data_IF_085693934488
#
_entry.id   IF_085693934488
#
_cell.length_a   1.000
_cell.length_b   1.000
_cell.length_c   1.000
_cell.angle_alpha   90.00
_cell.angle_beta   90.00
_cell.angle_gamma   90.00
#
_symmetry.space_group_name_H-M   'P 1'
#
loop_
_entity.id
_entity.type
_entity.pdbx_description
1 polymer ?
#
# COMPACT_ATOMS: atom_id res chain seq x y z
N UNK A 1 -13.42 -7.52 3.34
CA UNK A 1 -14.04 -6.42 3.24
C UNK A 1 -13.67 -5.71 1.98
N UNK A 2 -13.84 -5.02 1.39
CA UNK A 2 -13.45 -4.32 0.08
C UNK A 2 -12.52 -2.92 0.90
N UNK A 3 -11.49 -2.70 0.88
CA UNK A 3 -10.83 -2.32 1.46
C UNK A 3 -11.21 -0.58 0.51
N UNK A 4 -11.58 -0.44 -0.44
CA UNK A 4 -12.16 0.50 -0.99
C UNK A 4 -13.09 0.06 -1.73
N UNK A 5 -14.76 0.87 -1.72
CA UNK A 5 -15.49 0.54 -2.64
C UNK A 5 -16.51 1.68 -2.24
N UNK A 6 -18.27 1.78 -3.05
CA UNK A 6 -18.87 2.47 -3.33
C UNK A 6 -20.25 2.07 -2.68
N UNK A 7 -21.07 2.46 -1.51
CA UNK A 7 -22.06 2.00 -1.54
C UNK A 7 -22.85 3.33 -1.38
N UNK A 8 -24.41 3.18 -1.70
CA UNK A 8 -24.90 4.04 -1.91
C UNK A 8 -24.79 5.27 -2.65
N UNK A 9 -23.90 5.34 -3.55
CA UNK A 9 -23.34 6.39 -4.21
C UNK A 9 -22.41 7.46 -3.08
N UNK A 10 -22.10 6.52 -2.25
CA UNK A 10 -20.73 7.42 -1.13
C UNK A 10 -19.61 6.42 -1.12
N UNK A 11 -18.05 7.08 -1.29
CA UNK A 11 -17.22 6.30 -1.81
C UNK A 11 -16.95 6.39 0.43
N UNK A 12 -16.48 4.64 0.41
CA UNK A 12 -15.77 4.59 1.27
C UNK A 12 -14.36 4.12 0.98
N UNK A 13 -13.15 4.24 1.99
CA UNK A 13 -11.72 3.76 2.27
C UNK A 13 -12.11 3.13 3.61
N UNK A 14 -12.02 1.33 3.64
CA UNK A 14 -12.33 0.83 4.30
C UNK A 14 -13.62 0.98 5.03
N UNK A 15 -13.47 1.48 6.44
CA UNK A 15 -15.06 1.92 6.63
C UNK A 15 -15.19 3.09 7.11
N UNK A 16 -14.65 3.97 6.43
CA UNK A 16 -14.63 5.88 6.61
C UNK A 16 -14.98 6.43 5.52
N UNK A 17 -16.09 7.19 5.91
CA UNK A 17 -16.74 7.65 4.74
C UNK A 17 -15.57 8.77 3.72
N UNK A 18 -15.31 8.94 2.49
CA UNK A 18 -14.54 9.82 1.68
C UNK A 18 -14.71 11.05 1.72
N UNK A 19 -16.08 11.64 2.25
CA UNK A 19 -16.38 12.80 2.67
C UNK A 19 -15.90 13.03 3.73
N UNK A 20 -15.68 12.41 4.61
CA UNK A 20 -14.91 12.60 6.11
C UNK A 20 -13.65 12.60 6.21
N UNK A 21 -12.69 12.33 5.46
CA UNK A 21 -11.69 12.15 4.87
C UNK A 21 -11.08 13.48 4.45
N UNK A 22 -11.98 13.70 3.18
CA UNK A 22 -11.84 14.86 2.32
C UNK A 22 -11.38 16.28 3.23
N UNK A 23 -13.00 16.30 4.49
CA UNK A 23 -13.31 17.13 5.42
C UNK A 23 -12.28 17.37 6.49
N UNK A 24 -11.64 16.29 6.81
CA UNK A 24 -10.47 16.23 8.05
C UNK A 24 -9.14 16.80 7.21
N UNK A 25 -9.04 16.33 6.19
CA UNK A 25 -7.36 16.44 5.90
C UNK A 25 -7.29 17.36 4.54
N UNK A 26 -8.33 17.57 4.01
CA UNK A 26 -8.12 18.85 2.83
C UNK A 26 -8.31 18.13 1.33
N UNK A 27 -7.85 18.85 0.52
CA UNK A 27 -8.51 18.39 -0.97
C UNK A 27 -7.35 19.18 -1.87
N UNK A 28 -6.06 18.55 -3.11
CA UNK A 28 -6.11 17.11 -3.37
C UNK A 28 -5.56 16.25 -2.37
N UNK A 29 -5.86 15.00 -2.22
CA UNK A 29 -5.10 14.01 -1.12
C UNK A 29 -5.52 12.70 -1.64
N UNK A 30 -3.93 12.10 -1.62
CA UNK A 30 -4.16 10.55 -1.78
C UNK A 30 -4.15 9.70 -0.65
N UNK A 31 -5.25 8.98 -1.04
CA UNK A 31 -6.10 8.11 0.05
C UNK A 31 -5.51 6.68 -0.40
N UNK A 32 -5.30 5.54 0.72
CA UNK A 32 -4.33 4.37 0.21
C UNK A 32 -5.06 3.49 1.38
N UNK A 33 -6.02 2.56 0.96
CA UNK A 33 -6.16 1.52 2.11
C UNK A 33 -5.04 0.64 2.21
N UNK A 34 -4.45 0.43 3.86
CA UNK A 34 -3.30 -0.76 4.51
C UNK A 34 -3.84 -2.07 4.24
N UNK A 35 -5.24 -2.07 4.18
CA UNK A 35 -5.96 -4.03 4.27
C UNK A 35 -6.07 -4.01 2.94
N UNK A 36 -5.89 -3.07 1.68
CA UNK A 36 -5.66 -3.68 0.06
C UNK A 36 -4.34 -4.08 -0.20
N UNK A 37 -3.31 -3.21 0.26
CA UNK A 37 -2.27 -3.48 0.03
C UNK A 37 -1.84 -4.72 0.68
N UNK A 38 -1.97 -5.05 2.02
CA UNK A 38 -2.05 -6.14 2.22
C UNK A 38 -2.34 -7.52 1.59
N UNK A 39 -3.41 -7.42 1.26
CA UNK A 39 -4.52 -8.35 0.49
C UNK A 39 -3.51 -8.82 -0.75
N UNK A 40 -3.37 -7.48 -1.51
CA UNK A 40 -2.21 -8.14 -2.91
C UNK A 40 -1.01 -8.76 -2.63
N UNK A 41 -0.44 -8.28 -1.37
CA UNK A 41 0.44 -8.58 -1.05
C UNK A 41 0.46 -10.35 -1.12
N UNK A 42 -0.42 -10.66 -0.16
CA UNK A 42 -0.70 -11.82 0.12
C UNK A 42 -1.23 -12.81 -1.05
N UNK A 43 -1.51 -12.22 -2.24
CA UNK A 43 -2.13 -13.22 -3.12
C UNK A 43 -0.81 -13.70 -4.33
N UNK A 44 -0.20 -12.82 -4.12
CA UNK A 44 1.59 -13.16 -4.29
C UNK A 44 2.40 -14.07 -3.60
N UNK A 45 2.16 -13.90 -2.23
CA UNK A 45 2.83 -14.14 -0.93
C UNK A 45 2.63 -15.70 -0.84
N UNK A 46 1.22 -16.04 -1.34
CA UNK A 46 0.59 -17.31 -1.46
C UNK A 46 1.31 -18.22 -2.40
N UNK A 47 1.72 -17.79 -3.55
CA UNK A 47 2.28 -18.44 -4.57
C UNK A 47 3.37 -18.17 -4.58
N UNK A 48 4.08 -18.24 -3.64
CA UNK A 48 5.67 -17.88 -3.94
C UNK A 48 6.41 -19.23 -3.45
N UNK A 49 7.62 -19.71 -3.76
CA UNK A 49 8.37 -20.98 -3.66
C UNK A 49 9.10 -20.56 -2.17
N UNK A 50 9.71 -21.51 -1.72
CA UNK A 50 10.28 -21.42 -0.53
C UNK A 50 11.55 -20.26 -0.72
N UNK A 51 12.21 -20.33 -2.30
CA UNK A 51 13.44 -19.54 -2.45
C UNK A 51 12.95 -18.37 -2.99
N UNK A 52 11.54 -18.09 -3.16
CA UNK A 52 11.21 -16.80 -3.59
C UNK A 52 10.94 -15.76 -3.06
N UNK A 53 11.69 -14.62 -3.35
CA UNK A 53 11.28 -13.61 -2.81
C UNK A 53 10.40 -12.63 -3.12
N UNK A 54 9.32 -11.90 -3.13
CA UNK A 54 9.02 -10.96 -3.66
C UNK A 54 9.23 -9.54 -3.63
N UNK A 55 9.93 -8.65 -4.59
CA UNK A 55 10.22 -7.05 -4.28
C UNK A 55 8.92 -6.44 -4.87
N UNK A 56 8.72 -5.60 -4.22
CA UNK A 56 8.15 -4.37 -4.28
C UNK A 56 9.19 -3.30 -5.15
N UNK A 57 8.39 -2.32 -6.22
CA UNK A 57 9.22 -1.51 -7.01
C UNK A 57 8.91 -0.29 -6.45
N UNK A 58 10.07 0.60 -6.02
CA UNK A 58 10.13 1.82 -5.32
C UNK A 58 9.43 2.88 -5.78
N UNK A 59 9.71 2.67 -7.04
CA UNK A 59 9.14 3.97 -8.43
C UNK A 59 8.29 3.84 -8.54
N UNK A 60 7.01 2.62 -7.82
CA UNK A 60 5.58 2.46 -8.25
C UNK A 60 5.31 3.43 -7.03
N UNK A 61 5.75 3.90 -5.62
CA UNK A 61 5.23 4.16 -4.70
C UNK A 61 5.96 4.37 -3.66
N UNK A 62 7.15 5.69 -3.50
CA UNK A 62 8.21 5.46 -2.22
C UNK A 62 7.76 6.32 -1.00
N UNK A 63 6.44 5.86 -0.67
CA UNK A 63 6.18 6.52 0.46
C UNK A 63 6.59 5.45 1.23
N UNK A 64 7.40 6.16 2.33
CA UNK A 64 8.01 5.39 3.29
C UNK A 64 6.87 5.24 4.20
N UNK A 65 5.52 4.89 4.86
CA UNK A 65 4.57 4.39 5.64
C UNK A 65 4.50 2.79 4.87
N UNK A 66 4.00 3.18 3.45
CA UNK A 66 3.80 1.93 2.58
C UNK A 66 5.04 0.52 2.42
N UNK A 67 6.32 1.28 2.45
CA UNK A 67 7.21 0.61 2.25
C UNK A 67 7.80 -0.14 3.74
N UNK A 68 7.83 0.82 4.51
CA UNK A 68 7.31 0.12 6.20
C UNK A 68 6.61 -1.29 6.01
N UNK A 69 4.87 -1.27 5.79
CA UNK A 69 4.49 -1.67 5.90
C UNK A 69 4.80 -3.18 5.29
N UNK A 70 5.29 -2.78 3.87
CA UNK A 70 5.70 -3.85 3.50
C UNK A 70 6.93 -4.76 3.73
N UNK A 71 7.98 -3.96 4.05
CA UNK A 71 8.85 -4.62 4.83
C UNK A 71 8.28 -5.76 6.08
N UNK A 72 7.82 -5.08 6.68
CA UNK A 72 7.09 -5.80 7.62
C UNK A 72 6.08 -7.09 7.87
N UNK A 73 6.08 -6.81 6.63
CA UNK A 73 5.40 -8.47 5.54
C UNK A 73 5.84 -8.86 5.07
N UNK A 74 6.98 -9.05 4.76
CA UNK A 74 8.29 -9.62 4.78
C UNK A 74 8.77 -9.60 2.79
N UNK A 75 8.18 -8.46 2.13
CA UNK A 75 8.34 -8.08 1.18
C UNK A 75 10.04 -7.24 1.21
N UNK A 76 10.52 -7.56 0.17
CA UNK A 76 12.04 -7.05 -0.34
C UNK A 76 11.43 -5.60 -0.86
N UNK A 77 12.84 -4.90 -2.08
CA UNK A 77 12.54 -4.16 -2.56
C UNK A 77 13.30 -3.68 -4.05
N UNK A 78 12.19 -3.81 -4.84
CA UNK A 78 13.81 -3.76 -6.27
C UNK A 78 13.91 -1.96 -6.61
N UNK A 79 14.77 -1.58 -6.32
CA UNK A 79 15.19 -0.25 -6.31
C UNK A 79 16.45 -0.16 -7.20
N UNK A 80 16.39 1.10 -8.10
CA UNK A 80 17.25 1.46 -9.51
C UNK A 80 17.75 2.41 -8.81
N UNK A 81 18.00 3.12 -7.86
CA UNK A 81 18.96 4.61 -7.26
C UNK A 81 19.54 4.20 -5.86
N UNK A 82 20.47 4.47 -5.69
CA UNK A 82 21.63 4.45 -4.27
C UNK A 82 20.08 5.82 -3.58
N UNK A 83 19.33 6.75 -3.82
CA UNK A 83 18.74 7.76 -3.23
C UNK A 83 17.16 6.89 -2.45
N UNK A 84 16.85 6.00 -3.25
CA UNK A 84 15.55 4.95 -3.07
C UNK A 84 16.09 4.22 -1.87
N UNK A 85 17.43 3.03 -1.81
CA UNK A 85 17.82 2.27 -1.11
C UNK A 85 18.16 2.99 0.23
N UNK A 86 18.24 4.20 0.58
CA UNK A 86 18.95 5.42 1.99
C UNK A 86 17.21 5.41 2.15
N UNK A 87 16.00 5.48 1.57
CA UNK A 87 14.92 5.56 2.37
C UNK A 87 13.93 4.06 2.37
N UNK A 88 14.32 3.13 1.90
CA UNK A 88 13.97 1.99 2.09
C UNK A 88 15.20 0.96 3.57
N UNK A 89 15.85 1.57 3.89
CA UNK A 89 16.48 0.96 5.17
C UNK A 89 16.37 1.58 6.44
#
# INVERSE_FOLDING_TARGET
MTGIHVKEGNLFVENILGAELAKKYGTPAFIYSSEVIRNNYALYSNQKREDDLICYAVKANSNLNILKMLVDIGSGFDVVSGNELKNAS
#
